data_IF_685144515167
#
_entry.id   IF_685144515167
#
_cell.length_a   1.000
_cell.length_b   1.000
_cell.length_c   1.000
_cell.angle_alpha   90.00
_cell.angle_beta   90.00
_cell.angle_gamma   90.00
#
_symmetry.space_group_name_H-M   'P 1'
#
loop_
_entity.id
_entity.type
_entity.pdbx_description
1 polymer ?
#
# COMPACT_ATOMS: atom_id res chain seq x y z
N UNK A 1 4.05 -27.07 -20.51
CA UNK A 1 2.81 -26.23 -20.29
C UNK A 1 3.42 -25.85 -18.58
N UNK A 2 3.96 -24.66 -18.18
CA UNK A 2 4.05 -24.44 -17.02
C UNK A 2 3.48 -22.66 -16.35
N UNK A 3 2.25 -22.76 -15.85
CA UNK A 3 1.28 -22.06 -15.56
C UNK A 3 1.09 -21.65 -14.18
N UNK A 4 1.93 -21.48 -13.00
CA UNK A 4 1.83 -21.33 -11.86
C UNK A 4 3.09 -20.16 -11.29
N UNK A 5 2.49 -18.77 -11.40
CA UNK A 5 3.20 -17.60 -10.62
C UNK A 5 2.72 -16.41 -11.12
N UNK A 6 1.34 -16.41 -11.15
CA UNK A 6 0.05 -15.33 -10.82
C UNK A 6 -0.62 -14.64 -10.01
N UNK A 7 -0.73 -15.58 -9.09
CA UNK A 7 -1.72 -15.35 -8.09
C UNK A 7 -1.38 -14.39 -6.88
N UNK A 8 -0.47 -14.22 -6.29
CA UNK A 8 -0.42 -13.53 -5.31
C UNK A 8 -0.79 -12.18 -4.98
N UNK A 9 -1.73 -11.21 -5.96
CA UNK A 9 -2.03 -10.10 -5.78
C UNK A 9 -3.64 -9.76 -5.56
N UNK A 10 -4.36 -10.94 -5.80
CA UNK A 10 -5.59 -11.10 -6.58
C UNK A 10 -6.78 -11.43 -5.23
N UNK A 11 -6.52 -11.55 -4.26
CA UNK A 11 -7.37 -11.80 -3.10
C UNK A 11 -7.65 -10.73 -1.87
N UNK A 12 -8.81 -9.89 -2.02
CA UNK A 12 -8.89 -8.97 -1.08
C UNK A 12 -10.75 -8.68 -0.71
N UNK A 13 -11.37 -9.15 0.13
CA UNK A 13 -12.74 -9.12 0.41
C UNK A 13 -13.31 -9.31 1.54
N UNK A 14 -13.96 -8.54 2.56
CA UNK A 14 -13.40 -9.48 3.81
C UNK A 14 -14.87 -9.26 4.13
N UNK A 15 -15.74 -10.52 5.45
CA UNK A 15 -16.22 -10.03 6.99
C UNK A 15 -15.47 -10.23 8.16
N UNK A 16 -15.71 -9.57 9.40
CA UNK A 16 -16.07 -8.88 9.98
C UNK A 16 -16.03 -8.61 11.38
N UNK A 17 -15.72 -7.36 12.42
CA UNK A 17 -16.60 -7.05 13.93
C UNK A 17 -16.14 -8.26 14.68
N UNK A 18 -15.78 -8.24 16.14
CA UNK A 18 -15.55 -7.05 17.12
C UNK A 18 -15.18 -7.64 18.50
N UNK A 19 -14.47 -7.00 19.28
CA UNK A 19 -14.36 -5.72 19.65
C UNK A 19 -14.18 -5.68 21.05
N UNK A 20 -14.03 -4.64 21.78
CA UNK A 20 -13.25 -4.31 23.52
C UNK A 20 -11.87 -4.99 23.90
N UNK A 21 -11.48 -4.29 25.24
CA UNK A 21 -11.37 -3.24 26.08
C UNK A 21 -10.35 -3.37 27.43
N UNK A 22 -9.55 -2.49 27.74
CA UNK A 22 -9.74 -1.41 29.10
C UNK A 22 -8.82 -0.52 29.28
N UNK A 23 -9.18 0.16 30.24
CA UNK A 23 -7.83 1.34 30.34
C UNK A 23 -6.98 1.60 31.43
N UNK A 24 -6.20 2.49 31.01
CA UNK A 24 -5.19 2.98 32.28
C UNK A 24 -4.74 4.30 32.17
N UNK A 25 -4.52 5.72 32.92
CA UNK A 25 -4.03 6.63 33.18
C UNK A 25 -2.63 6.46 33.66
N UNK A 26 -1.69 7.68 34.21
CA UNK A 26 -1.78 8.83 34.97
C UNK A 26 -1.14 10.19 34.09
N UNK A 27 -1.64 10.43 35.10
CA UNK A 27 -0.91 12.30 34.37
C UNK A 27 0.68 12.64 34.75
N UNK A 28 0.79 13.28 33.56
CA UNK A 28 2.57 14.21 33.70
C UNK A 28 2.01 15.38 33.61
N UNK A 29 2.73 16.46 34.15
CA UNK A 29 2.41 17.98 33.72
C UNK A 29 3.87 18.23 33.16
N UNK A 30 3.75 19.34 32.62
CA UNK A 30 5.09 20.49 32.46
C UNK A 30 5.73 20.52 31.38
N UNK A 31 5.77 21.96 31.04
CA UNK A 31 6.97 22.83 30.17
C UNK A 31 6.91 22.68 28.51
N UNK A 32 5.98 23.48 28.02
CA UNK A 32 6.26 23.84 26.70
C UNK A 32 8.29 24.21 25.79
N UNK A 33 8.56 22.89 25.37
CA UNK A 33 9.58 23.11 24.55
C UNK A 33 8.62 23.65 23.11
N UNK A 34 8.93 24.10 22.37
CA UNK A 34 8.85 24.95 21.08
C UNK A 34 8.50 23.35 20.03
N UNK A 35 7.02 23.33 19.62
CA UNK A 35 7.02 22.13 18.82
C UNK A 35 8.11 22.58 17.23
N UNK A 36 9.45 21.52 17.54
CA UNK A 36 10.21 21.44 16.73
C UNK A 36 9.72 20.52 15.58
N UNK A 37 8.91 21.12 14.13
CA UNK A 37 8.46 21.00 13.52
C UNK A 37 9.45 19.67 12.89
N UNK A 38 10.25 18.47 12.82
CA UNK A 38 10.64 18.12 11.79
C UNK A 38 10.40 18.39 10.98
N UNK A 39 11.01 18.17 9.57
CA UNK A 39 10.45 17.93 8.54
C UNK A 39 9.83 16.60 8.31
N UNK A 40 8.29 16.62 7.56
CA UNK A 40 7.95 15.65 7.32
C UNK A 40 8.94 14.31 7.10
N UNK A 41 9.20 13.11 7.81
CA UNK A 41 10.30 12.24 7.17
C UNK A 41 10.22 12.15 5.47
N UNK A 42 11.26 12.27 5.14
CA UNK A 42 11.37 12.46 3.34
C UNK A 42 11.61 11.31 3.10
N UNK A 43 12.41 10.29 3.97
CA UNK A 43 12.40 8.74 3.76
C UNK A 43 11.43 8.28 4.00
N UNK A 44 11.60 6.50 3.51
CA UNK A 44 10.50 5.10 3.94
C UNK A 44 11.08 4.39 4.47
N UNK A 45 12.01 5.28 5.89
CA UNK A 45 12.23 4.32 6.68
C UNK A 45 11.30 3.86 7.97
N UNK A 46 11.44 2.43 8.37
CA UNK A 46 10.43 2.08 9.61
C UNK A 46 9.24 0.93 8.89
N UNK A 47 8.23 0.99 9.67
CA UNK A 47 7.44 -0.41 9.25
C UNK A 47 6.36 -0.13 8.82
N UNK A 48 5.96 -0.78 7.78
CA UNK A 48 4.38 -0.33 7.30
C UNK A 48 3.82 -1.53 7.01
N UNK A 49 1.99 -2.16 6.97
CA UNK A 49 1.63 -3.30 6.84
C UNK A 49 0.39 -2.94 5.94
N UNK A 50 0.11 -3.95 5.19
CA UNK A 50 -1.21 -4.06 4.77
C UNK A 50 -1.46 -5.41 4.98
N UNK A 51 -3.08 -5.49 5.43
CA UNK A 51 -3.33 -6.55 5.87
C UNK A 51 -5.10 -7.01 5.16
N UNK A 52 -5.22 -8.24 4.22
CA UNK A 52 -6.19 -8.71 3.05
C UNK A 52 -6.78 -9.54 4.29
N UNK A 53 -7.92 -9.95 4.20
CA UNK A 53 -8.77 -10.97 4.39
C UNK A 53 -10.08 -11.25 3.22
N UNK A 54 -10.52 -12.34 2.68
CA UNK A 54 -11.30 -12.64 1.84
C UNK A 54 -11.89 -14.11 2.14
N UNK A 55 -12.76 -14.28 2.43
CA UNK A 55 -13.89 -15.42 2.45
C UNK A 55 -13.14 -16.69 3.28
N UNK A 56 -12.10 -16.78 4.38
CA UNK A 56 -11.60 -17.87 4.78
C UNK A 56 -10.11 -17.53 4.48
N UNK A 57 -9.65 -17.07 3.39
CA UNK A 57 -8.01 -16.74 2.87
C UNK A 57 -8.36 -15.11 3.72
N UNK A 58 -6.83 -15.23 4.04
CA UNK A 58 -5.76 -13.60 4.24
C UNK A 58 -4.57 -13.42 3.98
N UNK A 59 -4.19 -12.36 3.73
CA UNK A 59 -2.73 -12.09 3.26
C UNK A 59 -2.38 -10.67 4.10
N UNK A 60 -1.17 -11.36 4.93
CA UNK A 60 -0.58 -9.72 5.51
C UNK A 60 0.75 -9.22 4.22
N UNK A 61 1.16 -7.71 4.18
CA UNK A 61 2.12 -8.10 3.09
C UNK A 61 2.99 -6.34 4.51
N UNK A 62 3.85 -7.03 4.48
CA UNK A 62 5.21 -6.06 5.64
C UNK A 62 6.10 -5.49 5.33
N UNK A 63 6.37 -4.63 4.48
CA UNK A 63 7.48 -3.85 4.25
C UNK A 63 8.01 -2.91 5.73
N UNK A 64 9.42 -3.24 5.55
CA UNK A 64 10.40 -2.96 6.64
C UNK A 64 11.66 -2.51 6.38
N UNK A 65 11.91 -1.03 6.32
CA UNK A 65 13.14 -0.18 5.57
C UNK A 65 13.80 0.37 7.00
N UNK A 66 15.26 -0.47 6.77
CA UNK A 66 16.36 0.31 7.79
C UNK A 66 16.44 1.66 7.51
N UNK A 67 16.84 1.52 6.02
CA UNK A 67 16.97 2.93 5.06
C UNK A 67 16.14 3.04 3.91
N UNK A 68 16.33 4.25 3.22
CA UNK A 68 15.20 4.31 2.13
C UNK A 68 15.74 3.61 0.59
N UNK A 69 17.27 2.77 0.93
CA UNK A 69 17.93 1.67 0.14
C UNK A 69 17.60 0.26 0.25
N UNK A 70 17.56 0.02 1.65
CA UNK A 70 17.39 -1.56 2.35
C UNK A 70 16.03 -1.63 2.79
N UNK A 71 15.16 -2.52 2.36
CA UNK A 71 13.91 -3.07 2.73
C UNK A 71 13.83 -4.15 2.94
N UNK A 72 13.08 -4.41 3.48
CA UNK A 72 12.49 -6.32 3.74
C UNK A 72 10.85 -5.91 3.33
N UNK A 73 10.59 -7.12 1.95
CA UNK A 73 9.13 -6.94 2.29
C UNK A 73 8.60 -9.07 2.38
N UNK A 74 7.85 -9.13 3.29
CA UNK A 74 7.52 -10.26 3.88
C UNK A 74 6.00 -10.24 3.22
N UNK A 75 5.36 -11.41 2.76
CA UNK A 75 4.37 -12.11 2.95
C UNK A 75 3.53 -12.89 2.91
N UNK A 76 2.71 -13.05 3.96
CA UNK A 76 2.02 -13.91 5.20
C UNK A 76 0.92 -14.69 3.95
N UNK A 77 0.83 -15.43 3.48
CA UNK A 77 -0.27 -16.20 2.70
C UNK A 77 -1.26 -16.77 3.49
N UNK A 78 -2.76 -16.99 4.05
CA UNK A 78 -3.25 -18.15 4.52
C UNK A 78 -4.54 -18.29 3.71
N UNK A 79 -4.30 -19.70 3.19
CA UNK A 79 -5.63 -20.18 2.29
C UNK A 79 -5.60 -21.62 2.39
N UNK A 80 -6.98 -21.75 2.42
CA UNK A 80 -7.94 -22.88 3.05
C UNK A 80 -6.91 -23.61 3.80
N UNK A 81 -6.07 -22.97 4.97
CA UNK A 81 -5.63 -24.01 6.33
C UNK A 81 -3.93 -24.05 5.94
N UNK A 82 -3.40 -23.54 4.72
CA UNK A 82 -2.27 -23.83 4.09
C UNK A 82 -1.68 -22.47 5.07
N UNK A 83 -0.51 -22.34 5.30
CA UNK A 83 0.33 -21.16 4.83
C UNK A 83 1.64 -20.85 4.61
N UNK A 84 1.64 -19.71 3.90
CA UNK A 84 2.64 -19.41 2.80
C UNK A 84 3.57 -18.54 3.24
N UNK A 85 4.61 -18.32 3.19
CA UNK A 85 5.66 -16.86 3.93
C UNK A 85 6.68 -17.02 2.86
N UNK A 86 6.72 -15.58 1.98
CA UNK A 86 7.66 -15.53 1.30
C UNK A 86 8.38 -14.34 1.80
N UNK A 87 9.59 -14.15 1.81
CA UNK A 87 10.60 -12.68 2.70
C UNK A 87 11.40 -12.35 1.42
N UNK A 88 11.66 -11.06 0.66
CA UNK A 88 12.03 -10.49 0.44
C UNK A 88 13.07 -9.24 0.99
N UNK A 89 15.03 -9.24 0.26
CA UNK A 89 15.22 -8.17 0.71
C UNK A 89 15.42 -7.29 -0.56
N UNK A 90 14.89 -6.30 -0.37
CA UNK A 90 14.42 -5.22 -1.86
C UNK A 90 15.99 -4.53 -1.93
N UNK A 91 16.25 -3.98 -3.09
CA UNK A 91 17.13 -3.14 -3.05
C UNK A 91 16.20 -2.09 -3.89
N UNK A 92 16.23 -0.93 -2.88
CA UNK A 92 15.40 0.75 -3.55
C UNK A 92 16.19 1.74 -4.16
N UNK A 93 16.02 2.37 -5.05
CA UNK A 93 16.22 2.75 -5.73
C UNK A 93 15.37 4.13 -6.01
N UNK A 94 15.59 5.78 -5.82
CA UNK A 94 14.98 6.56 -5.97
C UNK A 94 14.90 6.76 -7.09
N UNK A 95 12.98 6.97 -7.20
CA UNK A 95 12.85 7.26 -8.50
C UNK A 95 12.83 8.70 -9.26
N UNK A 96 13.24 8.79 -10.28
CA UNK A 96 13.47 10.31 -10.88
C UNK A 96 12.71 10.86 -11.51
N UNK A 97 11.57 9.49 -12.91
CA UNK A 97 11.27 9.88 -13.46
C UNK A 97 9.69 9.71 -12.64
N UNK A 98 8.96 10.27 -12.16
CA UNK A 98 7.53 9.87 -11.30
C UNK A 98 6.14 9.40 -12.31
N UNK A 99 6.82 9.71 -13.87
CA UNK A 99 5.75 9.45 -14.95
C UNK A 99 4.77 8.09 -15.13
N UNK A 100 5.54 6.97 -14.45
CA UNK A 100 4.79 5.65 -14.38
C UNK A 100 3.94 5.17 -12.99
N UNK A 101 4.20 5.95 -12.37
CA UNK A 101 3.34 6.49 -10.90
C UNK A 101 2.51 7.28 -11.33
N UNK A 102 2.30 8.17 -11.87
CA UNK A 102 1.56 9.39 -12.26
C UNK A 102 0.47 8.52 -13.29
N UNK A 103 1.08 7.83 -14.23
CA UNK A 103 -0.25 6.79 -15.26
C UNK A 103 -1.50 6.31 -14.48
N UNK A 104 -0.62 5.84 -13.33
CA UNK A 104 -0.83 4.53 -12.75
C UNK A 104 -2.31 5.23 -11.69
N UNK A 105 -1.81 6.71 -11.00
CA UNK A 105 -2.90 6.75 -10.44
C UNK A 105 -3.70 7.41 -11.26
N UNK A 106 -3.29 8.09 -12.22
CA UNK A 106 -4.33 8.61 -13.29
C UNK A 106 -5.20 7.71 -13.53
N UNK A 107 -4.48 6.39 -14.09
CA UNK A 107 -5.65 5.49 -14.45
C UNK A 107 -6.83 5.03 -13.26
N UNK A 108 -6.32 5.00 -12.04
CA UNK A 108 -6.96 4.55 -11.42
C UNK A 108 -8.25 5.88 -10.68
N UNK A 109 -7.63 7.03 -10.63
CA UNK A 109 -8.73 8.21 -11.01
C UNK A 109 -9.85 7.99 -11.67
N UNK A 110 -9.71 7.78 -13.04
CA UNK A 110 -10.28 7.73 -14.22
C UNK A 110 -11.36 6.96 -14.20
N UNK A 111 -11.29 5.65 -12.84
CA UNK A 111 -12.80 5.04 -12.42
C UNK A 111 -13.69 5.51 -11.41
N UNK A 112 -12.83 6.14 -10.27
CA UNK A 112 -13.35 6.54 -8.90
C UNK A 112 -14.59 6.58 -9.28
N UNK A 113 -15.49 7.28 -9.80
CA UNK A 113 -16.70 7.89 -9.77
C UNK A 113 -17.51 6.42 -10.50
N UNK A 114 -16.86 5.52 -10.80
CA UNK A 114 -17.84 4.22 -12.35
C UNK A 114 -18.19 3.41 -10.84
N UNK A 115 -19.05 2.74 -11.52
CA UNK A 115 -19.71 1.30 -11.12
C UNK A 115 -18.40 0.25 -11.50
N UNK A 116 -18.14 -0.28 -10.60
CA UNK A 116 -17.13 -1.65 -11.07
C UNK A 116 -17.59 -2.97 -10.85
N UNK A 117 -17.41 -4.00 -11.82
CA UNK A 117 -18.11 -5.14 -11.86
C UNK A 117 -17.20 -6.24 -10.81
N UNK A 118 -16.20 -6.11 -10.23
CA UNK A 118 -15.94 -7.30 -9.69
C UNK A 118 -15.48 -6.47 -8.47
N UNK A 119 -16.41 -7.31 -7.15
CA UNK A 119 -16.43 -6.80 -6.12
C UNK A 119 -15.32 -6.59 -5.38
N UNK A 120 -14.02 -7.30 -5.72
CA UNK A 120 -12.82 -7.34 -5.18
C UNK A 120 -12.11 -5.42 -5.40
N UNK A 121 -12.34 -5.01 -6.77
CA UNK A 121 -12.26 -4.24 -7.23
C UNK A 121 -12.67 -3.01 -6.44
N UNK A 122 -14.13 -3.17 -6.39
CA UNK A 122 -15.10 -2.16 -5.49
C UNK A 122 -14.64 -1.96 -3.87
N UNK A 123 -13.94 -3.17 -3.44
CA UNK A 123 -13.58 -3.09 -2.29
C UNK A 123 -12.44 -2.06 -2.32
N UNK A 124 -11.73 -2.61 -2.70
CA UNK A 124 -10.15 -1.99 -3.82
C UNK A 124 -10.19 -0.26 -4.01
N UNK A 125 -11.27 0.01 -4.43
CA UNK A 125 -11.64 1.22 -5.03
C UNK A 125 -12.23 2.35 -3.76
N UNK A 126 -13.38 1.58 -2.47
CA UNK A 126 -13.67 1.84 -1.25
C UNK A 126 -12.11 2.39 -0.29
N UNK A 127 -11.63 1.93 0.02
CA UNK A 127 -10.17 2.07 0.52
C UNK A 127 -9.60 3.01 0.33
N UNK A 128 -9.87 2.99 -1.41
CA UNK A 128 -9.10 4.39 -1.74
C UNK A 128 -9.37 6.04 -2.14
N UNK A 129 -10.76 5.43 -2.23
CA UNK A 129 -11.78 6.92 -2.39
C UNK A 129 -11.54 8.44 -1.27
N UNK A 130 -10.59 7.72 0.06
CA UNK A 130 -10.46 9.30 0.67
C UNK A 130 -9.29 9.99 0.28
N UNK A 131 -8.48 9.07 -0.15
CA UNK A 131 -7.07 9.48 -1.22
C UNK A 131 -7.65 10.20 -2.04
N UNK A 132 -8.22 9.09 -3.00
CA UNK A 132 -8.70 9.36 -4.59
C UNK A 132 -9.39 10.74 -4.44
N UNK A 133 -10.37 11.19 -3.57
CA UNK A 133 -10.98 12.38 -3.12
C UNK A 133 -10.39 13.70 -2.91
N UNK A 134 -9.05 13.78 -1.99
CA UNK A 134 -7.97 14.25 -1.49
C UNK A 134 -6.93 15.40 -2.38
N UNK A 135 -7.33 15.15 -4.06
CA UNK A 135 -6.46 15.49 -4.98
C UNK A 135 -4.60 14.92 -4.65
N UNK A 136 -4.50 13.90 -5.04
CA UNK A 136 -3.56 13.24 -4.29
C UNK A 136 -2.62 13.44 -5.38
N UNK A 137 -1.56 13.87 -4.12
CA UNK A 137 0.32 13.98 -5.21
C UNK A 137 1.13 13.38 -4.61
N UNK A 138 1.92 12.59 -5.28
CA UNK A 138 3.17 11.89 -5.18
C UNK A 138 4.39 12.93 -5.30
N UNK A 139 4.53 12.74 -3.67
CA UNK A 139 5.70 12.92 -3.40
C UNK A 139 7.01 12.54 -3.89
N UNK A 140 7.18 11.53 -3.30
CA UNK A 140 8.71 10.82 -3.83
C UNK A 140 7.79 9.48 -4.07
N UNK A 141 8.36 8.50 -4.93
CA UNK A 141 8.94 6.74 -5.23
C UNK A 141 10.04 6.50 -5.01
N UNK A 142 10.16 5.16 -4.84
CA UNK A 142 11.47 4.12 -4.79
C UNK A 142 10.90 3.12 -5.76
N UNK A 143 11.65 2.36 -6.05
CA UNK A 143 12.06 1.48 -7.14
C UNK A 143 12.35 0.27 -6.48
N UNK A 144 11.26 -0.70 -5.78
CA UNK A 144 11.87 -1.90 -5.49
C UNK A 144 12.54 -2.97 -6.18
N UNK A 145 12.80 -3.09 -7.31
CA UNK A 145 13.40 -3.84 -8.04
C UNK A 145 12.86 -5.07 -7.91
N UNK A 146 11.60 -5.32 -7.71
CA UNK A 146 10.89 -6.84 -6.88
C UNK A 146 10.09 -7.06 -8.48
N UNK A 147 11.59 -8.39 -9.10
CA UNK A 147 10.85 -8.98 -10.30
C UNK A 147 11.43 -8.09 -11.87
N UNK A 148 11.49 -7.00 -11.22
CA UNK A 148 12.67 -5.81 -12.04
C UNK A 148 11.95 -4.42 -12.08
N UNK A 149 12.89 -3.74 -12.75
CA UNK A 149 12.51 -1.79 -12.39
C UNK A 149 11.17 -1.75 -12.98
N UNK A 150 10.61 -0.95 -12.46
CA UNK A 150 9.28 -0.72 -12.22
C UNK A 150 7.75 -1.19 -12.19
N UNK A 151 8.37 -2.26 -11.91
CA UNK A 151 7.35 -3.12 -11.71
C UNK A 151 6.63 -3.24 -10.33
N UNK A 152 7.43 -3.27 -9.20
CA UNK A 152 6.88 -2.50 -7.80
C UNK A 152 7.60 -1.23 -7.47
N UNK A 153 6.73 0.02 -7.37
CA UNK A 153 7.17 1.49 -6.60
C UNK A 153 6.51 1.38 -5.34
N UNK A 154 7.41 1.57 -4.41
CA UNK A 154 6.57 2.27 -2.93
C UNK A 154 6.66 3.56 -3.07
N UNK A 155 5.69 3.99 -3.09
CA UNK A 155 5.65 5.64 -2.97
C UNK A 155 4.75 6.23 -2.72
N UNK A 156 5.18 7.22 -1.66
CA UNK A 156 4.60 8.66 -0.46
C UNK A 156 3.77 9.63 -1.90
N UNK A 157 2.23 9.46 -1.31
CA UNK A 157 1.56 10.61 -1.48
C UNK A 157 1.25 11.24 -0.58
N UNK A 158 0.88 12.68 -0.79
CA UNK A 158 0.54 13.53 0.08
C UNK A 158 -0.93 14.09 -0.19
N UNK A 159 -1.82 14.04 0.68
CA UNK A 159 -3.42 14.01 0.62
C UNK A 159 -3.11 15.66 0.95
N UNK A 160 -4.04 16.59 0.35
CA UNK A 160 -3.84 18.00 -0.01
C UNK A 160 -4.81 18.42 0.97
N UNK A 161 -5.71 18.09 1.76
CA UNK A 161 -6.68 18.68 2.95
C UNK A 161 -5.83 18.60 4.33
N UNK A 162 -5.17 17.42 4.61
CA UNK A 162 -4.75 17.30 6.06
C UNK A 162 -3.41 17.27 5.89
N UNK A 163 -2.54 17.01 4.65
CA UNK A 163 -1.05 17.14 4.38
C UNK A 163 -0.55 15.62 5.42
N UNK A 164 -1.40 14.94 5.79
CA UNK A 164 -0.99 13.38 5.86
C UNK A 164 -0.29 12.69 4.19
N UNK A 165 0.82 12.07 4.55
CA UNK A 165 1.91 11.28 3.98
C UNK A 165 1.46 9.89 4.13
N UNK A 166 1.07 9.33 2.69
CA UNK A 166 0.66 7.80 3.30
C UNK A 166 1.79 7.16 2.60
N UNK A 167 2.19 5.87 2.40
CA UNK A 167 3.27 5.04 1.89
C UNK A 167 2.11 4.07 1.02
N UNK A 168 2.47 4.30 -0.38
CA UNK A 168 1.70 2.79 -1.12
C UNK A 168 2.29 2.33 -2.16
N UNK A 169 2.05 1.38 -1.73
CA UNK A 169 2.55 -0.06 -2.93
C UNK A 169 1.76 0.23 -4.55
N UNK A 170 2.78 1.11 -5.39
CA UNK A 170 1.96 0.46 -6.75
C UNK A 170 2.87 -0.30 -7.35
N UNK A 171 1.96 -1.48 -7.88
CA UNK A 171 2.15 -2.89 -9.05
C UNK A 171 1.72 -2.89 -9.94
N UNK A 172 2.52 -2.66 -11.25
CA UNK A 172 2.47 -2.77 -12.37
C UNK A 172 1.82 -4.19 -12.85
N UNK A 173 0.64 -4.49 -13.43
CA UNK A 173 0.08 -5.99 -14.01
C UNK A 173 0.70 -6.25 -15.34
N UNK A 174 0.82 -7.71 -15.34
CA UNK A 174 1.30 -7.30 -16.93
C UNK A 174 -0.21 -8.31 -17.92
N UNK A 175 -1.50 -7.80 -17.37
CA UNK A 175 -2.50 -7.96 -17.92
C UNK A 175 -3.74 -6.85 -18.57
N UNK A 176 -3.16 -6.24 -19.70
CA UNK A 176 -3.81 -4.94 -20.18
C UNK A 176 -4.91 -5.04 -20.72
N UNK A 177 -6.04 -5.61 -20.00
CA UNK A 177 -7.09 -6.22 -20.77
C UNK A 177 -8.38 -6.83 -20.10
N UNK A 178 -8.58 -6.62 -18.55
CA UNK A 178 -9.94 -6.81 -18.17
C UNK A 178 -11.14 -5.71 -18.49
N UNK A 179 -10.41 -4.29 -18.44
CA UNK A 179 -11.40 -3.17 -18.87
C UNK A 179 -11.76 -2.96 -17.78
N UNK A 180 -11.04 -2.67 -16.48
CA UNK A 180 -11.85 -1.74 -15.24
C UNK A 180 -10.55 -1.41 -14.31
N UNK A 181 -11.03 -0.64 -13.43
CA UNK A 181 -10.07 -0.79 -12.16
C UNK A 181 -8.71 -1.78 -11.53
N UNK A 182 -7.74 -1.26 -11.36
CA UNK A 182 -7.02 -2.08 -11.19
C UNK A 182 -6.21 -3.14 -11.83
N UNK A 183 -6.70 -3.42 -13.26
CA UNK A 183 -6.39 -4.53 -14.12
C UNK A 183 -4.69 -4.14 -14.93
N UNK A 184 -4.49 -2.73 -15.14
CA UNK A 184 -3.11 -2.47 -15.24
C UNK A 184 -2.48 -2.44 -14.42
N UNK A 185 -2.67 -1.70 -13.06
CA UNK A 185 -2.02 -1.07 -11.99
C UNK A 185 -2.67 -1.00 -10.55
N UNK A 186 -1.98 -1.96 -9.74
CA UNK A 186 -2.52 -2.14 -8.41
C UNK A 186 -2.07 -0.97 -7.83
N UNK A 187 -2.93 -0.24 -6.71
CA UNK A 187 -2.48 0.83 -5.45
C UNK A 187 -2.81 0.17 -4.61
N UNK A 188 -2.15 0.20 -3.97
CA UNK A 188 -2.39 -1.10 -1.97
C UNK A 188 -2.16 0.59 -1.52
N UNK A 189 -2.61 0.80 -0.11
CA UNK A 189 -2.22 1.57 1.25
C UNK A 189 -1.53 1.14 2.47
N UNK A 190 -0.31 1.77 2.72
CA UNK A 190 0.65 0.73 3.72
C UNK A 190 0.32 1.86 4.88
N UNK A 191 -0.41 0.96 5.60
CA UNK A 191 -0.38 1.75 6.94
C UNK A 191 0.99 1.55 7.98
N UNK A 192 1.36 2.73 8.78
CA UNK A 192 3.03 2.60 8.96
C UNK A 192 2.37 2.28 10.42
N UNK A 193 3.03 1.37 10.60
CA UNK A 193 3.02 -0.02 12.39
C UNK A 193 4.64 0.74 13.05
N UNK A 194 4.47 0.90 14.63
CA UNK A 194 5.56 1.27 15.35
C UNK A 194 6.05 -0.09 15.89
#
# INVERSE_FOLDING_TARGET
MTLFRLLSLAILISPMVDAMSDELQPNFQMSSIGEVRTAPDDGISGRYQLSSEQAGDSSEMTLECADENACTLSTTLHSQGHLSVDVRRLHMSLVQDLGTAKQALQYVLAWKDRTLRSAHNAAKMILLLPMLNSNPKISRCWDANYHGPGFLLVCKIRNSADNYEGVYLFGTLLINSCGEAFCRYVIEPMRSVK
#
